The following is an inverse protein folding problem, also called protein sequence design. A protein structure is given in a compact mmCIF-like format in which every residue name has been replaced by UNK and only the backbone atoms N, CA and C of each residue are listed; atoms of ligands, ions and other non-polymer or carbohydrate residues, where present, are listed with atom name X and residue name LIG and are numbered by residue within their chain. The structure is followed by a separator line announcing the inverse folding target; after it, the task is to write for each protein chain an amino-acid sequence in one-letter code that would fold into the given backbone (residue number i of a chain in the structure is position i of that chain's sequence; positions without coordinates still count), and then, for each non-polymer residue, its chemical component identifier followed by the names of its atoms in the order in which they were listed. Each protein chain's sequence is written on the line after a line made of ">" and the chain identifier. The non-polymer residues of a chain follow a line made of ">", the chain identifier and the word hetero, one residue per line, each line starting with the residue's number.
data_IF_730430264717
#
_entry.id   IF_730430264717
#
_cell.length_a   1.000
_cell.length_b   1.000
_cell.length_c   1.000
_cell.angle_alpha   90.00
_cell.angle_beta   90.00
_cell.angle_gamma   90.00
#
_symmetry.space_group_name_H-M   'P 1'
#
loop_
_entity.id
_entity.type
_entity.pdbx_description
1 polymer ?
#
# COMPACT_ATOMS: atom_id res chain seq x y z
N UNK A 1 -11.19 14.53 1.02
CA UNK A 1 -11.77 14.29 -0.41
C UNK A 1 -10.54 14.19 -0.91
N UNK A 2 -11.35 13.00 -1.75
CA UNK A 2 -9.76 12.64 -2.87
C UNK A 2 -9.66 13.41 -4.00
N UNK A 3 -8.40 14.00 -4.07
CA UNK A 3 -8.53 14.47 -5.48
C UNK A 3 -7.97 14.46 -6.34
N UNK A 4 -7.64 13.17 -6.27
CA UNK A 4 -6.68 12.36 -7.65
C UNK A 4 -7.36 10.79 -7.85
N UNK A 5 -7.52 10.18 -8.45
CA UNK A 5 -7.98 8.60 -8.70
C UNK A 5 -7.15 7.66 -9.23
N UNK A 6 -6.29 7.59 -8.58
CA UNK A 6 -5.41 6.27 -9.55
C UNK A 6 -5.84 4.54 -9.26
N UNK A 7 -7.14 4.37 -10.04
CA UNK A 7 -7.51 3.17 -9.81
C UNK A 7 -6.89 1.60 -10.13
N UNK A 8 -5.65 1.88 -11.10
CA UNK A 8 -4.92 1.07 -11.75
C UNK A 8 -3.99 0.53 -10.73
N UNK A 9 -3.81 1.58 -10.01
CA UNK A 9 -2.38 1.21 -8.67
C UNK A 9 -3.45 0.82 -7.23
N UNK A 10 -4.67 0.98 -7.39
CA UNK A 10 -5.91 0.13 -6.23
C UNK A 10 -5.86 -1.24 -7.00
N UNK A 11 -6.12 -1.04 -7.89
CA UNK A 11 -6.21 -3.10 -8.72
C UNK A 11 -4.84 -3.15 -8.18
N UNK A 12 -3.77 -2.70 -8.37
CA UNK A 12 -2.83 -3.41 -8.63
C UNK A 12 -2.17 -4.14 -7.32
N UNK A 13 -2.69 -3.10 -6.32
CA UNK A 13 -2.61 -3.05 -5.15
C UNK A 13 -3.43 -4.46 -4.48
N UNK A 14 -4.34 -4.67 -4.75
CA UNK A 14 -5.20 -5.23 -4.47
C UNK A 14 -4.77 -6.90 -5.32
N UNK A 15 -4.03 -6.91 -6.24
CA UNK A 15 -3.55 -8.15 -6.95
C UNK A 15 -2.60 -9.02 -5.75
N UNK A 16 -1.62 -8.10 -5.09
CA UNK A 16 -0.13 -7.85 -4.15
C UNK A 16 -0.87 -8.92 -2.70
N UNK A 17 -2.42 -7.93 -2.14
CA UNK A 17 -3.07 -8.58 -1.34
C UNK A 17 -3.33 -10.26 -1.63
N UNK A 18 -4.16 -10.35 -2.86
CA UNK A 18 -4.43 -11.81 -2.73
C UNK A 18 -3.25 -12.72 -3.19
N UNK A 19 -1.99 -11.97 -3.74
CA UNK A 19 -1.04 -12.83 -3.62
C UNK A 19 -0.71 -13.40 -2.21
N UNK A 20 -0.51 -12.60 -1.27
CA UNK A 20 -0.16 -12.78 0.05
C UNK A 20 -1.19 -13.39 1.15
N UNK A 21 -2.46 -13.73 0.10
CA UNK A 21 -3.72 -14.33 0.79
C UNK A 21 -3.16 -15.48 0.37
N UNK A 22 -3.14 -15.93 -0.44
CA UNK A 22 -2.65 -17.14 -1.08
C UNK A 22 -1.45 -17.99 -0.79
N UNK A 23 -0.41 -17.06 -0.32
CA UNK A 23 0.74 -17.58 -0.08
C UNK A 23 0.93 -17.71 1.70
N UNK A 24 0.16 -16.88 2.19
CA UNK A 24 -0.13 -17.26 3.32
C UNK A 24 -0.24 -18.45 4.05
N UNK A 25 -1.63 -19.06 2.70
CA UNK A 25 -2.06 -20.67 3.37
C UNK A 25 -0.92 -21.58 3.46
N UNK A 26 0.25 -21.30 2.88
CA UNK A 26 1.18 -22.64 2.56
C UNK A 26 2.45 -22.48 3.44
N UNK A 27 3.05 -23.24 4.06
CA UNK A 27 3.91 -23.45 4.88
C UNK A 27 5.03 -22.98 4.61
N UNK A 28 5.88 -22.53 4.62
CA UNK A 28 6.88 -21.61 4.27
C UNK A 28 7.67 -21.11 3.50
N UNK A 29 6.11 -20.50 2.97
CA UNK A 29 5.98 -19.22 2.51
C UNK A 29 5.36 -17.98 3.11
N UNK A 30 5.53 -18.08 4.61
CA UNK A 30 4.85 -17.07 5.42
C UNK A 30 5.60 -15.42 5.01
N UNK A 31 6.61 -15.66 4.49
CA UNK A 31 7.82 -14.39 4.58
C UNK A 31 7.44 -14.20 3.02
N UNK A 32 7.46 -14.65 1.92
CA UNK A 32 6.92 -14.10 0.95
C UNK A 32 5.22 -13.45 0.91
N UNK A 33 4.60 -14.28 1.51
CA UNK A 33 2.92 -13.18 2.15
C UNK A 33 3.45 -12.27 2.66
N UNK A 34 3.93 -12.02 3.76
CA UNK A 34 4.23 -10.27 4.66
C UNK A 34 4.87 -9.62 3.29
N UNK A 35 5.72 -10.12 2.66
CA UNK A 35 6.66 -9.28 1.39
C UNK A 35 5.17 -8.69 0.71
N UNK A 36 4.57 -9.76 0.19
CA UNK A 36 3.94 -9.13 -0.63
C UNK A 36 2.44 -8.37 -0.17
N UNK A 37 2.09 -8.50 1.05
CA UNK A 37 1.13 -7.42 2.23
C UNK A 37 1.71 -6.55 2.08
N UNK A 38 3.41 -6.26 2.48
CA UNK A 38 4.03 -4.91 2.49
C UNK A 38 3.43 -4.02 1.52
N UNK A 39 4.26 -4.91 0.23
CA UNK A 39 4.29 -4.11 -1.23
C UNK A 39 2.52 -3.85 -1.78
N UNK A 40 1.78 -4.41 -1.92
CA UNK A 40 0.46 -4.29 -1.53
C UNK A 40 -0.13 -3.14 -0.77
N UNK A 41 -0.16 -2.74 0.71
CA UNK A 41 0.08 -1.59 1.69
C UNK A 41 1.12 -0.28 0.85
N UNK A 42 2.27 -0.68 0.33
CA UNK A 42 2.96 0.56 -0.44
C UNK A 42 2.77 0.87 -1.70
N UNK A 43 2.04 0.11 -2.48
CA UNK A 43 1.05 0.69 -3.87
C UNK A 43 -0.08 1.29 -3.78
N UNK A 44 -0.78 0.90 -2.60
CA UNK A 44 -1.98 1.29 -2.18
C UNK A 44 -1.93 2.66 -1.50
N UNK A 45 -0.83 3.29 -0.66
CA UNK A 45 -0.71 4.41 -0.08
C UNK A 45 -0.01 5.33 -1.52
N UNK A 46 1.00 5.09 -2.05
CA UNK A 46 1.35 5.50 -3.46
C UNK A 46 -0.09 6.26 -4.28
N UNK A 47 -0.58 5.20 -4.82
CA UNK A 47 -1.99 5.69 -5.25
C UNK A 47 -2.71 7.03 -4.86
N UNK A 48 -2.59 7.39 -3.76
CA UNK A 48 -3.00 8.77 -3.23
C UNK A 48 -1.78 10.09 -3.30
N UNK A 49 -0.73 9.82 -3.74
CA UNK A 49 0.63 10.66 -3.71
C UNK A 49 0.86 10.11 -5.36
N UNK A 50 0.03 10.75 -6.00
CA UNK A 50 0.00 10.46 -7.42
C UNK A 50 -0.15 11.75 -7.98
N UNK A 51 0.52 12.44 -9.40
CA UNK A 51 -0.25 13.37 -10.12
C UNK A 51 -0.62 12.59 -11.51
N UNK A 52 -1.80 13.53 -12.23
CA UNK A 52 -1.96 13.04 -13.56
C UNK A 52 -0.23 13.47 -14.60
N UNK A 53 -0.61 12.43 -15.44
CA UNK A 53 0.55 12.61 -16.42
C UNK A 53 0.13 12.56 -17.52
N UNK A 54 0.32 13.25 -18.80
CA UNK A 54 0.41 11.93 -20.19
C UNK A 54 0.80 11.17 -20.80
N UNK A 55 1.33 10.17 -21.00
CA UNK A 55 2.08 9.43 -21.37
C UNK A 55 2.43 9.47 -22.61
N UNK A 56 3.46 8.88 -23.04
CA UNK A 56 3.75 8.57 -24.63
C UNK A 56 2.63 8.76 -25.69
N UNK A 57 1.17 7.99 -25.06
CA UNK A 57 0.31 7.64 -26.26
C UNK A 57 -0.75 8.58 -25.88
N UNK A 58 -0.59 9.71 -25.70
CA UNK A 58 -1.20 10.90 -25.35
C UNK A 58 -2.62 9.68 -24.07
N UNK A 59 -2.54 9.29 -23.26
CA UNK A 59 -3.49 8.73 -22.43
C UNK A 59 -2.88 9.63 -20.84
N UNK A 60 -4.03 9.97 -20.55
CA UNK A 60 -3.62 10.28 -19.00
C UNK A 60 -3.68 9.12 -17.97
N UNK A 61 -2.63 8.84 -17.59
CA UNK A 61 -2.18 8.29 -16.34
C UNK A 61 -2.24 8.96 -15.07
N UNK A 62 -2.62 7.98 -13.88
CA UNK A 62 -2.06 8.64 -12.67
C UNK A 62 -0.78 8.20 -12.10
N UNK A 63 0.59 8.78 -11.78
CA UNK A 63 2.02 8.49 -11.97
C UNK A 63 2.11 8.78 -10.05
N UNK A 64 2.80 7.82 -9.28
CA UNK A 64 3.46 8.26 -8.16
C UNK A 64 4.37 9.29 -8.34
N UNK A 65 4.29 10.10 -7.11
CA UNK A 65 5.11 11.49 -7.37
C UNK A 65 5.91 11.29 -5.90
N UNK A 66 7.20 11.32 -6.23
CA UNK A 66 7.82 10.91 -4.57
C UNK A 66 8.34 12.48 -4.08
N UNK A 67 8.07 13.66 -4.73
CA UNK A 67 7.91 14.83 -4.43
C UNK A 67 6.49 15.27 -2.93
N UNK A 68 5.78 14.63 -3.58
CA UNK A 68 4.22 14.40 -2.39
C UNK A 68 4.70 13.80 -0.88
N UNK A 69 5.99 12.99 -0.85
CA UNK A 69 6.37 12.78 0.56
C UNK A 69 6.92 13.73 1.22
N UNK A 70 5.97 13.44 2.51
CA UNK A 70 6.19 14.24 3.46
C UNK A 70 7.49 13.83 4.66
N UNK A 71 8.62 14.34 4.61
CA UNK A 71 10.16 14.01 4.44
C UNK A 71 10.46 14.01 6.11
N UNK A 72 9.96 14.38 6.67
CA UNK A 72 9.47 15.03 8.41
C UNK A 72 9.33 13.53 9.25
N UNK A 73 8.97 12.54 8.58
CA UNK A 73 8.57 11.16 9.12
C UNK A 73 10.02 10.14 9.12
N UNK A 74 10.84 10.40 7.95
CA UNK A 74 11.52 9.90 7.16
C UNK A 74 12.82 8.95 8.24
N UNK A 75 12.95 8.02 7.85
CA UNK A 75 14.16 6.83 8.12
C UNK A 75 15.94 7.85 7.63
N UNK A 76 16.26 8.71 8.09
CA UNK A 76 17.40 9.63 7.32
C UNK A 76 18.36 8.78 7.06
N UNK A 77 18.31 6.90 6.68
CA UNK A 77 19.47 6.30 6.83
C UNK A 77 19.35 5.37 5.28
N UNK A 78 18.01 6.06 4.82
CA UNK A 78 17.08 4.55 3.68
C UNK A 78 15.90 5.66 2.87
N UNK A 79 15.93 5.55 1.95
CA UNK A 79 14.49 5.86 0.51
C UNK A 79 13.50 6.06 1.28
N UNK A 80 12.79 7.07 1.35
CA UNK A 80 11.45 7.21 1.50
C UNK A 80 10.18 6.45 0.85
N UNK A 81 11.01 6.46 0.26
CA UNK A 81 10.09 6.34 -1.63
C UNK A 81 9.30 4.89 -0.97
N UNK A 82 9.67 4.02 -0.51
CA UNK A 82 9.30 2.22 0.32
C UNK A 82 9.14 2.38 1.47
N UNK A 83 9.15 3.62 2.38
CA UNK A 83 8.80 3.25 3.72
C UNK A 83 7.34 3.68 4.29
N UNK A 84 6.64 2.34 4.72
CA UNK A 84 5.53 2.66 4.77
C UNK A 84 4.77 3.19 6.17
N UNK A 85 5.21 3.40 6.87
CA UNK A 85 5.12 4.45 8.00
C UNK A 85 5.68 6.24 7.10
N UNK A 86 6.42 6.60 6.37
CA UNK A 86 6.56 7.19 5.64
C UNK A 86 5.73 7.84 4.35
N UNK A 87 5.04 7.20 3.97
CA UNK A 87 3.88 7.14 2.79
C UNK A 87 2.84 7.44 3.52
N UNK A 88 2.65 6.28 4.61
CA UNK A 88 1.23 6.47 5.74
C UNK A 88 1.03 7.94 5.67
N UNK A 89 2.59 8.93 6.69
CA UNK A 89 2.53 10.19 7.17
C UNK A 89 1.84 11.07 5.92
N UNK A 90 2.49 11.07 4.64
CA UNK A 90 2.43 11.67 3.85
C UNK A 90 1.22 11.70 3.00
N UNK A 91 0.15 10.78 3.27
CA UNK A 91 -1.51 10.94 2.67
C UNK A 91 -1.60 12.12 3.27
N UNK A 92 -3.12 12.90 2.87
CA UNK A 92 -3.67 13.94 3.30
C UNK A 92 -4.22 13.34 4.55
N UNK A 93 -4.83 14.88 5.71
CA UNK A 93 -5.20 14.11 6.65
C UNK A 93 -6.16 13.65 6.60
N UNK A 94 -7.42 13.82 5.92
CA UNK A 94 -8.45 13.44 6.23
C UNK A 94 -8.61 11.65 5.28
N UNK A 95 -7.57 11.75 4.67
CA UNK A 95 -7.35 10.28 4.62
C UNK A 95 -6.64 9.40 5.34
N UNK A 96 -5.39 10.38 5.84
CA UNK A 96 -5.05 9.18 7.27
C UNK A 96 -6.40 8.79 8.37
N UNK A 97 -7.52 9.99 8.65
CA UNK A 97 -8.52 9.63 9.16
C UNK A 97 -9.30 8.99 9.15
N UNK A 98 -9.45 8.72 8.09
CA UNK A 98 -10.33 7.78 7.41
C UNK A 98 -9.47 6.26 6.87
N UNK A 99 -8.18 5.74 6.63
CA UNK A 99 -7.90 4.70 6.45
C UNK A 99 -7.26 3.98 7.73
N UNK A 100 -6.36 4.81 8.91
CA UNK A 100 -5.56 4.28 9.97
C UNK A 100 -6.24 4.52 11.11
N UNK A 101 -6.43 3.44 11.80
CA UNK A 101 -6.48 3.22 13.57
C UNK A 101 -5.24 4.55 14.15
N UNK A 102 -4.97 4.90 15.26
CA UNK A 102 -3.22 5.35 16.04
C UNK A 102 -2.65 4.31 16.00
N UNK A 103 -3.19 2.72 16.43
CA UNK A 103 -2.53 1.52 16.34
C UNK A 103 -1.70 1.05 15.19
N UNK A 104 -2.48 1.66 13.94
CA UNK A 104 -1.52 1.30 12.98
C UNK A 104 -0.59 1.61 12.52
N UNK A 105 -0.76 3.45 12.91
CA UNK A 105 0.93 3.80 13.02
C UNK A 105 1.68 3.21 13.37
N UNK A 106 1.55 2.56 14.89
CA UNK A 106 2.87 1.66 15.23
C UNK A 106 3.16 0.72 14.61
N UNK A 107 2.11 -0.31 13.61
CA UNK A 107 2.39 -1.28 12.89
C UNK A 107 3.11 -0.88 11.87
N UNK A 108 2.45 -0.15 11.62
CA UNK A 108 3.32 0.58 9.94
C UNK A 108 4.81 1.32 10.48
N UNK A 109 5.31 1.82 11.12
CA UNK A 109 6.82 1.91 11.69
C UNK A 109 7.45 0.68 12.18
N UNK A 110 7.04 -0.38 12.64
CA UNK A 110 7.42 -1.62 12.64
C UNK A 110 8.02 -2.12 11.59
N UNK A 111 6.64 -2.21 10.31
CA UNK A 111 7.06 -3.03 9.65
C UNK A 111 7.51 -1.76 8.37
N UNK A 112 8.14 -0.72 8.56
CA UNK A 112 8.64 0.31 7.52
C UNK A 112 9.07 0.13 6.93
N UNK A 113 9.79 -1.14 6.76
CA UNK A 113 10.65 -1.60 5.73
C UNK A 113 11.06 -2.98 5.06
N UNK A 114 9.84 -3.67 5.46
CA UNK A 114 9.33 -4.93 5.60
C UNK A 114 9.72 -5.28 3.97
N UNK A 115 9.13 -4.65 2.95
CA UNK A 115 9.20 -4.62 1.49
C UNK A 115 10.61 -4.24 0.66
N UNK A 116 11.66 -3.54 1.49
CA UNK A 116 12.95 -3.43 1.16
C UNK A 116 13.68 -4.20 1.44
N UNK A 117 14.16 -4.83 2.72
CA UNK A 117 14.63 -5.64 3.86
C UNK A 117 14.59 -6.88 3.77
N UNK A 118 12.95 -7.51 3.67
CA UNK A 118 12.64 -9.03 3.48
C UNK A 118 12.61 -9.35 2.11
N UNK A 119 13.53 -8.65 1.04
CA UNK A 119 12.85 -9.51 -0.27
C UNK A 119 14.16 -10.62 -0.39
N UNK A 120 15.45 -10.32 0.46
CA UNK A 120 16.09 -11.75 0.07
C UNK A 120 16.76 -12.10 1.26
N UNK A 121 16.11 -13.25 1.80
CA UNK A 121 16.33 -13.52 3.59
C UNK A 121 17.01 -14.43 3.53
N UNK A 122 18.55 -14.62 3.12
CA UNK A 122 19.96 -14.97 3.31
C UNK A 122 20.70 -13.21 3.35
N UNK A 123 19.91 -12.21 3.41
CA UNK A 123 20.81 -11.44 3.77
C UNK A 123 19.89 -10.75 4.71
N UNK A 124 19.56 -11.33 5.78
CA UNK A 124 18.94 -11.20 7.21
C UNK A 124 19.50 -11.58 8.00
N UNK A 125 19.91 -11.29 9.20
CA UNK A 125 20.82 -11.68 10.31
C UNK A 125 19.78 -12.34 11.25
N UNK A 126 18.75 -12.18 11.53
CA UNK A 126 17.55 -12.80 12.50
C UNK A 126 16.08 -13.06 11.29
N UNK A 127 15.46 -14.45 11.75
CA UNK A 127 14.36 -14.38 10.82
C UNK A 127 13.02 -13.71 11.50
N UNK A 128 12.66 -12.67 12.01
CA UNK A 128 11.63 -12.13 12.78
C UNK A 128 10.21 -13.19 12.24
N UNK A 129 9.98 -13.28 13.10
CA UNK A 129 8.64 -14.30 12.90
C UNK A 129 7.19 -13.86 12.15
N UNK A 130 6.97 -14.41 10.92
CA UNK A 130 6.17 -13.76 10.17
C UNK A 130 4.86 -13.75 10.94
N UNK A 131 3.99 -12.67 10.83
CA UNK A 131 2.87 -11.84 11.05
C UNK A 131 1.68 -11.97 10.15
N UNK A 132 0.54 -12.56 9.86
CA UNK A 132 -0.72 -11.98 8.81
C UNK A 132 -1.10 -10.56 9.55
N UNK A 133 -0.27 -10.03 9.52
CA UNK A 133 -0.74 -8.51 10.70
C UNK A 133 -0.79 -7.65 9.45
N UNK A 134 0.32 -7.48 8.57
CA UNK A 134 0.53 -6.81 7.50
C UNK A 134 -0.90 -7.64 6.16
N UNK A 135 -1.57 -8.23 5.86
CA UNK A 135 -2.05 -9.10 5.18
C UNK A 135 -3.48 -8.47 5.56
N UNK A 136 -3.62 -8.64 6.64
CA UNK A 136 -5.19 -8.16 7.46
C UNK A 136 -5.14 -6.72 7.36
N UNK A 137 -3.93 -5.87 7.49
CA UNK A 137 -3.91 -4.47 7.29
C UNK A 137 -4.50 -3.97 5.58
N UNK A 138 -3.69 -5.23 4.79
CA UNK A 138 -3.19 -4.64 2.92
C UNK A 138 -5.64 -4.77 2.60
N UNK A 139 -5.59 -5.56 3.13
CA UNK A 139 -7.11 -6.11 2.55
C UNK A 139 -8.02 -4.94 3.53
N UNK A 140 -7.82 -4.54 5.09
CA UNK A 140 -9.01 -3.82 5.18
C UNK A 140 -8.49 -2.31 4.80
N UNK A 141 -7.10 -1.67 4.46
CA UNK A 141 -6.77 -0.53 3.28
C UNK A 141 -7.28 -0.70 2.25
N UNK A 142 -7.41 -1.85 1.87
CA UNK A 142 -7.89 -1.79 0.19
C UNK A 142 -9.16 -1.56 0.07
N UNK A 143 -10.15 -2.65 0.92
CA UNK A 143 -11.48 -2.78 0.53
C UNK A 143 -11.87 -0.82 1.62
N UNK A 144 -11.18 -0.35 2.34
CA UNK A 144 -11.65 0.99 2.85
C UNK A 144 -11.27 2.04 1.93
N UNK A 145 -10.33 1.97 0.64
CA UNK A 145 -9.72 2.73 -0.08
C UNK A 145 -10.94 2.39 -1.54
N UNK A 146 -11.29 1.48 -2.15
CA UNK A 146 -12.37 1.06 -3.12
C UNK A 146 -13.61 1.48 -2.46
N UNK A 147 -13.77 1.34 -1.19
CA UNK A 147 -15.40 2.21 -0.53
C UNK A 147 -15.40 3.83 -0.61
N UNK A 148 -14.10 4.33 -0.60
CA UNK A 148 -13.81 5.57 -0.07
C UNK A 148 -13.87 5.95 -1.99
N UNK A 149 -13.27 5.51 -2.75
CA UNK A 149 -13.42 6.03 -4.64
C UNK A 149 -14.61 5.70 -4.94
N UNK A 150 -16.10 4.99 -4.56
CA UNK A 150 -16.94 4.63 -5.02
C UNK A 150 -17.63 5.84 -4.02
N UNK A 151 -17.88 5.82 -3.15
CA UNK A 151 -18.37 7.24 -2.31
C UNK A 151 -18.00 8.28 -2.86
N UNK A 152 -16.80 8.49 -3.83
CA UNK A 152 -15.92 9.94 -4.36
C UNK A 152 -16.41 9.74 -5.76
N UNK A 153 -17.71 9.13 -6.06
CA UNK A 153 -17.61 8.46 -7.60
C UNK A 153 -16.60 8.55 -8.49
N UNK A 154 -15.49 7.90 -8.29
CA UNK A 154 -14.81 6.96 -9.63
C UNK A 154 -16.05 6.25 -10.51
N UNK A 155 -15.43 6.23 -11.38
CA UNK A 155 -16.32 5.41 -12.70
C UNK A 155 -15.54 4.78 -13.34
N UNK A 156 -14.26 4.30 -12.71
CA UNK A 156 -13.24 3.40 -13.28
C UNK A 156 -14.24 1.97 -13.19
N UNK A 157 -13.92 0.96 -14.16
CA UNK A 157 -14.94 -0.59 -14.65
C UNK A 157 -14.59 -1.48 -13.00
N UNK A 158 -13.16 -1.67 -13.05
CA UNK A 158 -12.67 -2.74 -11.67
C UNK A 158 -12.98 -1.93 -10.14
N UNK A 159 -12.99 -0.80 -10.24
CA UNK A 159 -13.27 -0.27 -8.59
C UNK A 159 -15.18 -0.16 -8.65
N UNK A 160 -15.78 0.00 -9.74
CA UNK A 160 -17.63 0.08 -9.35
C UNK A 160 -17.84 -1.26 -9.55
N UNK A 161 -17.12 -2.44 -10.55
CA UNK A 161 -17.47 -3.85 -10.26
C UNK A 161 -16.92 -4.39 -9.23
N UNK A 162 -16.19 -3.78 -8.47
CA UNK A 162 -15.32 -4.67 -7.59
C UNK A 162 -16.88 -4.91 -6.20
N UNK A 163 -16.48 -6.63 -5.72
CA UNK A 163 -17.59 -6.90 -4.80
C UNK A 163 -16.45 -7.31 -3.64
N UNK A 164 -16.66 -6.86 -2.41
CA UNK A 164 -15.89 -7.62 -1.39
C UNK A 164 -16.14 -9.19 -0.98
N UNK A 165 -15.46 -9.78 -1.67
CA UNK A 165 -15.44 -11.53 -0.98
C UNK A 165 -14.26 -11.85 -0.63
N UNK A 166 -12.98 -11.11 0.58
CA UNK A 166 -12.46 -11.65 1.89
C UNK A 166 -12.75 -10.93 2.50
#
# INVERSE_FOLDING_TARGET
>A
MVKEFAPWMVEESFKYYLASCHLGTIKGLEYVSCVNAALSIEILFKSYLCKKEINKHGVVISKFDSSLINKDFRDEKRSCSHDLYTLARSLPIDIQGYLFLDSDFEILKRYRHTFTDSRYLYEVSLHPGYSGTLSELAGLYVNKTISLYKKSGCNDLWISKFETKY
#
